data_IF_016212685707
#
_entry.id   IF_016212685707
#
_cell.length_a   1.000
_cell.length_b   1.000
_cell.length_c   1.000
_cell.angle_alpha   90.00
_cell.angle_beta   90.00
_cell.angle_gamma   90.00
#
_symmetry.space_group_name_H-M   'P 1'
#
loop_
_entity.id
_entity.type
_entity.pdbx_description
1 polymer ?
#
# COMPACT_ATOMS: atom_id res chain seq x y z
N UNK A 1 36.76 -51.77 5.36
CA UNK A 1 37.63 -50.52 4.74
C UNK A 1 36.64 -49.41 5.57
N UNK A 2 36.67 -48.60 6.19
CA UNK A 2 35.96 -47.86 6.99
C UNK A 2 36.46 -46.22 6.10
N UNK A 3 35.08 -45.57 6.23
CA UNK A 3 34.79 -44.33 5.71
C UNK A 3 33.77 -44.08 5.71
N UNK A 4 33.11 -43.37 7.46
CA UNK A 4 33.18 -42.33 7.86
C UNK A 4 32.06 -41.51 7.21
N UNK A 5 30.71 -41.36 8.21
CA UNK A 5 29.68 -40.22 8.28
C UNK A 5 29.69 -39.11 7.59
N UNK A 6 28.43 -39.34 7.42
CA UNK A 6 28.12 -38.02 6.91
C UNK A 6 26.62 -37.64 6.89
N UNK A 7 26.20 -37.68 8.05
CA UNK A 7 24.69 -37.86 8.47
C UNK A 7 24.25 -36.57 8.46
N UNK A 8 24.01 -36.15 6.97
CA UNK A 8 22.96 -34.98 6.96
C UNK A 8 21.89 -34.68 7.69
N UNK A 9 22.38 -33.59 8.53
CA UNK A 9 20.82 -32.83 10.01
C UNK A 9 20.43 -31.62 8.74
N UNK A 10 19.31 -32.34 8.09
CA UNK A 10 18.73 -31.23 7.62
C UNK A 10 17.65 -30.86 8.48
N UNK A 11 17.55 -29.27 9.62
CA UNK A 11 17.29 -28.67 10.14
C UNK A 11 15.92 -28.12 8.96
N UNK A 12 14.64 -29.23 9.33
CA UNK A 12 13.93 -28.34 8.61
C UNK A 12 13.21 -27.50 9.62
N UNK A 13 13.67 -26.55 9.31
CA UNK A 13 12.61 -25.26 9.21
C UNK A 13 12.49 -24.81 7.81
N UNK A 14 11.28 -25.90 7.99
CA UNK A 14 10.09 -25.50 6.62
C UNK A 14 9.09 -24.41 7.49
N UNK A 15 9.36 -23.04 7.43
CA UNK A 15 9.27 -21.66 7.48
C UNK A 15 8.32 -21.68 6.46
N UNK A 16 7.23 -22.41 5.99
CA UNK A 16 6.27 -21.95 5.03
C UNK A 16 6.37 -20.15 5.26
N UNK A 17 7.23 -19.50 4.39
CA UNK A 17 7.60 -18.17 4.26
C UNK A 17 5.82 -18.63 3.14
N UNK A 18 4.65 -18.45 3.79
CA UNK A 18 3.38 -17.67 3.21
C UNK A 18 3.87 -16.60 2.50
N UNK A 19 4.22 -16.58 1.06
CA UNK A 19 4.34 -15.51 0.37
C UNK A 19 2.76 -14.41 -0.01
N UNK A 20 2.90 -13.73 1.07
CA UNK A 20 1.82 -12.84 1.02
C UNK A 20 1.56 -11.77 -0.35
N UNK A 21 1.06 -12.31 -1.04
CA UNK A 21 0.55 -11.43 -2.15
C UNK A 21 0.47 -10.31 -1.98
N UNK A 22 1.52 -9.33 -3.08
CA UNK A 22 1.36 -7.69 -2.88
C UNK A 22 -0.05 -7.41 -2.74
N UNK A 23 -0.30 -6.43 -1.36
CA UNK A 23 -1.95 -5.85 -1.40
C UNK A 23 -2.11 -5.38 -2.38
N UNK A 24 -3.08 -4.95 -2.75
CA UNK A 24 -3.90 -4.53 -3.84
C UNK A 24 -4.02 -3.03 -3.35
N UNK A 25 -3.42 -1.39 -4.49
CA UNK A 25 -2.88 -0.02 -4.21
C UNK A 25 -3.40 0.59 -4.93
N UNK A 26 -4.23 1.80 -4.86
CA UNK A 26 -4.76 2.57 -5.58
C UNK A 26 -4.14 3.71 -5.03
N UNK A 27 -3.90 4.99 -6.18
CA UNK A 27 -3.48 6.26 -6.26
C UNK A 27 -4.67 7.13 -6.97
N UNK A 28 -5.20 7.86 -6.38
CA UNK A 28 -5.86 9.00 -6.66
C UNK A 28 -4.70 10.27 -6.98
N UNK A 29 -5.16 10.78 -7.89
CA UNK A 29 -4.46 11.85 -8.42
C UNK A 29 -5.29 13.43 -8.63
N UNK A 30 -5.41 14.02 -7.93
CA UNK A 30 -6.03 15.54 -7.61
C UNK A 30 -5.57 16.55 -8.09
N UNK A 31 -6.33 18.01 -8.64
CA UNK A 31 -6.19 18.79 -8.48
C UNK A 31 -5.29 19.51 -7.44
N UNK A 32 -6.35 20.02 -6.82
CA UNK A 32 -6.45 20.93 -5.84
C UNK A 32 -6.64 20.30 -4.28
N UNK A 33 -5.78 20.78 -2.93
CA UNK A 33 -6.46 20.53 -1.90
C UNK A 33 -8.54 20.30 -1.52
N UNK A 34 -8.99 19.77 -1.90
CA UNK A 34 -10.37 20.01 -1.51
C UNK A 34 -10.86 18.43 -2.65
N UNK A 35 -10.06 18.35 -3.98
CA UNK A 35 -11.02 17.64 -5.19
C UNK A 35 -10.93 16.28 -4.00
N UNK A 36 -9.87 16.09 -3.27
CA UNK A 36 -10.40 14.35 -2.83
C UNK A 36 -11.81 14.27 -1.92
N UNK A 37 -12.66 15.41 -1.78
CA UNK A 37 -13.56 15.42 -1.12
C UNK A 37 -14.51 14.30 -2.28
N UNK A 38 -14.62 15.06 -3.13
CA UNK A 38 -15.60 14.78 -4.20
C UNK A 38 -15.34 13.31 -4.48
N UNK A 39 -14.60 12.44 -3.88
CA UNK A 39 -13.90 11.18 -4.67
C UNK A 39 -14.14 10.03 -2.81
N UNK A 40 -14.63 10.99 -1.93
CA UNK A 40 -14.06 10.64 -0.17
C UNK A 40 -15.22 8.90 -0.03
N UNK A 41 -16.22 9.30 -0.30
CA UNK A 41 -17.04 7.81 -0.35
C UNK A 41 -16.43 6.74 -0.98
N UNK A 42 -15.85 6.80 -2.46
CA UNK A 42 -15.12 6.11 -3.13
C UNK A 42 -14.19 5.53 -2.94
N UNK A 43 -12.91 6.18 -2.22
CA UNK A 43 -11.99 5.87 -1.69
C UNK A 43 -12.10 5.03 -0.21
N UNK A 44 -13.26 5.64 0.61
CA UNK A 44 -13.29 5.04 2.07
C UNK A 44 -13.58 3.75 1.60
N UNK A 45 -14.37 3.38 0.36
CA UNK A 45 -14.72 2.18 -0.17
C UNK A 45 -13.93 0.95 -0.02
N UNK A 46 -12.76 1.69 -0.67
CA UNK A 46 -11.58 0.83 -0.53
C UNK A 46 -10.60 0.82 0.64
N UNK A 47 -10.75 1.52 0.72
CA UNK A 47 -10.02 1.15 2.18
C UNK A 47 -10.57 0.31 3.17
N UNK A 48 -11.69 0.38 3.09
CA UNK A 48 -12.48 -0.87 4.40
C UNK A 48 -12.48 -2.13 3.42
N UNK A 49 -11.81 -1.98 2.16
CA UNK A 49 -11.48 -3.86 1.65
C UNK A 49 -10.52 -3.87 1.74
N UNK A 50 -9.55 -3.24 2.41
CA UNK A 50 -8.00 -3.32 2.99
C UNK A 50 -7.02 -2.98 1.81
N UNK A 51 -7.77 -2.27 0.78
CA UNK A 51 -6.73 -1.52 -0.35
C UNK A 51 -6.04 -0.71 -0.19
N UNK A 52 -4.62 -0.28 0.24
CA UNK A 52 -3.84 0.96 0.82
C UNK A 52 -3.69 2.03 -0.66
N UNK A 53 -4.12 3.00 -0.13
CA UNK A 53 -4.96 4.21 -1.14
C UNK A 53 -4.02 5.26 -0.70
N UNK A 54 -3.34 5.88 -1.56
CA UNK A 54 -2.79 6.94 -1.69
C UNK A 54 -3.45 8.20 -2.36
N UNK A 55 -3.70 9.56 -1.75
CA UNK A 55 -4.01 10.67 -2.72
C UNK A 55 -2.49 11.25 -2.60
N UNK A 56 -2.62 11.94 -3.92
CA UNK A 56 -1.60 12.86 -4.87
C UNK A 56 -2.07 14.51 -5.19
N UNK A 57 -2.05 15.41 -4.09
CA UNK A 57 -1.93 16.34 -4.73
C UNK A 57 -1.59 17.45 -5.84
N UNK A 58 -1.89 17.79 -6.55
CA UNK A 58 -0.62 18.24 -7.80
C UNK A 58 -0.35 19.32 -7.91
N UNK A 59 -1.10 20.56 -6.28
CA UNK A 59 -0.98 22.24 -6.54
C UNK A 59 -1.27 22.01 -4.86
N UNK A 60 -1.30 23.35 -4.47
CA UNK A 60 -1.20 24.00 -3.40
C UNK A 60 -2.95 24.73 -3.22
N UNK A 61 -3.66 24.58 -3.81
CA UNK A 61 -4.61 25.15 -4.06
C UNK A 61 -4.97 27.12 -3.61
N UNK A 62 -3.58 27.59 -3.86
CA UNK A 62 -3.22 29.02 -3.10
C UNK A 62 -4.58 29.99 -3.67
N UNK A 63 -4.80 30.01 -4.85
CA UNK A 63 -6.01 30.56 -5.57
C UNK A 63 -7.49 30.28 -4.99
N UNK A 64 -7.53 29.64 -4.53
CA UNK A 64 -9.20 29.05 -3.65
C UNK A 64 -9.84 29.82 -2.47
N UNK A 65 -9.04 30.73 -2.52
CA UNK A 65 -9.55 31.61 -1.05
C UNK A 65 -10.09 32.55 -1.79
N UNK A 66 -11.09 32.96 -0.91
CA UNK A 66 -12.18 34.15 -1.33
C UNK A 66 -10.94 35.80 -0.60
N UNK A 67 -11.11 36.67 -1.69
CA UNK A 67 -10.02 37.78 -1.19
C UNK A 67 -10.93 38.67 -0.64
N UNK A 68 -11.55 38.79 0.48
CA UNK A 68 -12.22 39.75 1.00
C UNK A 68 -11.58 41.37 0.48
N UNK A 69 -12.49 41.75 0.20
CA UNK A 69 -11.92 43.39 -0.33
C UNK A 69 -12.88 44.08 0.16
#
# INVERSE_FOLDING_TARGET
MLLSAGIYNQDNHTTTVTEKKPGNVLMAVVAHPDDELLMGALLSHYTAKGVKVHVVVATNGALGHRQNH
#
